data_IF_368240222816
#
_entry.id   IF_368240222816
#
_cell.length_a   1.000
_cell.length_b   1.000
_cell.length_c   1.000
_cell.angle_alpha   90.00
_cell.angle_beta   90.00
_cell.angle_gamma   90.00
#
_symmetry.space_group_name_H-M   'P 1'
#
loop_
_entity.id
_entity.type
_entity.pdbx_description
1 polymer ?
#
# COMPACT_ATOMS: atom_id res chain seq x y z
N UNK A 1 -8.63 -10.10 36.48
CA UNK A 1 -7.91 -11.44 36.44
C UNK A 1 -9.14 -12.60 35.63
N UNK A 2 -8.89 -12.41 33.53
CA UNK A 2 -9.63 -13.19 33.02
C UNK A 2 -9.54 -14.06 33.04
N UNK A 3 -10.60 -15.12 33.60
CA UNK A 3 -10.55 -16.35 33.96
C UNK A 3 -10.97 -17.02 32.62
N UNK A 4 -9.98 -17.86 31.70
CA UNK A 4 -10.79 -18.29 30.44
C UNK A 4 -10.71 -19.96 30.64
N UNK A 5 -11.48 -20.87 30.19
CA UNK A 5 -11.66 -22.29 30.39
C UNK A 5 -10.74 -23.11 29.38
N UNK A 6 -9.46 -24.09 30.53
CA UNK A 6 -8.89 -24.78 29.04
C UNK A 6 -9.47 -25.94 28.63
N UNK A 7 -9.31 -26.35 27.33
CA UNK A 7 -9.69 -27.58 26.43
C UNK A 7 -8.92 -28.60 26.68
N UNK A 8 -9.14 -29.76 26.60
CA UNK A 8 -7.83 -30.99 26.05
C UNK A 8 -7.82 -31.48 24.57
N UNK A 9 -6.87 -31.98 23.94
CA UNK A 9 -6.32 -31.93 22.83
C UNK A 9 -8.39 -32.88 22.05
N UNK A 10 -9.31 -33.71 23.06
CA UNK A 10 -10.14 -34.31 22.73
C UNK A 10 -11.39 -33.46 22.27
N UNK A 11 -11.65 -32.24 23.03
CA UNK A 11 -12.39 -30.59 23.49
C UNK A 11 -12.54 -31.11 24.72
N UNK A 12 -12.60 -32.03 25.52
CA UNK A 12 -13.15 -31.73 27.12
C UNK A 12 -12.30 -30.79 27.67
N UNK A 13 -13.17 -30.27 28.57
CA UNK A 13 -13.06 -29.21 29.46
C UNK A 13 -12.03 -29.30 31.06
N UNK A 14 -10.32 -28.86 30.67
CA UNK A 14 -9.60 -29.60 31.39
C UNK A 14 -9.30 -29.01 32.90
N UNK A 15 -9.39 -27.80 32.49
CA UNK A 15 -9.41 -26.80 33.88
C UNK A 15 -9.67 -25.02 33.55
N UNK A 16 -9.29 -24.10 34.38
CA UNK A 16 -9.22 -22.81 34.16
C UNK A 16 -7.83 -22.26 34.13
N UNK A 17 -7.50 -21.28 33.36
CA UNK A 17 -6.32 -20.77 33.18
C UNK A 17 -6.79 -19.18 33.51
N UNK A 18 -5.79 -18.52 34.66
CA UNK A 18 -6.13 -17.24 34.73
C UNK A 18 -4.94 -16.19 33.97
N UNK A 19 -5.29 -15.57 32.66
CA UNK A 19 -4.73 -15.01 31.95
C UNK A 19 -4.38 -13.11 33.02
N UNK A 20 -3.14 -12.62 32.34
CA UNK A 20 -2.65 -11.78 32.66
C UNK A 20 -3.53 -10.28 32.10
N UNK A 21 -3.80 -9.84 33.41
CA UNK A 21 -4.95 -8.93 33.12
C UNK A 21 -3.86 -7.76 32.08
N UNK A 22 -2.82 -7.21 32.35
CA UNK A 22 -2.15 -6.13 31.35
C UNK A 22 -2.58 -6.25 30.18
N UNK A 23 -2.49 -7.38 29.60
CA UNK A 23 -2.63 -8.01 27.92
C UNK A 23 -3.88 -8.09 27.53
N UNK A 24 -4.36 -8.81 28.69
CA UNK A 24 -5.88 -9.25 28.21
C UNK A 24 -6.91 -8.53 28.70
N UNK A 25 -6.48 -7.87 29.86
CA UNK A 25 -7.62 -6.93 30.31
C UNK A 25 -7.96 -5.85 30.23
N UNK A 26 -7.57 -4.84 29.00
CA UNK A 26 -6.86 -3.71 28.96
C UNK A 26 -8.20 -3.47 27.97
N UNK A 27 -8.76 -2.29 27.98
CA UNK A 27 -9.75 -1.62 27.21
C UNK A 27 -9.30 -1.74 25.99
N UNK A 28 -9.62 -1.94 24.77
CA UNK A 28 -9.06 -1.86 23.70
C UNK A 28 -8.67 -0.03 22.80
N UNK A 29 -8.24 0.06 22.39
CA UNK A 29 -8.06 1.34 21.47
C UNK A 29 -8.40 0.80 20.39
N UNK A 30 -9.25 1.38 19.80
CA UNK A 30 -9.68 1.39 18.47
C UNK A 30 -9.51 1.46 17.52
N UNK A 31 -8.85 3.23 17.82
CA UNK A 31 -8.08 3.83 16.54
C UNK A 31 -6.54 3.52 16.65
N UNK A 32 -5.92 3.16 17.53
CA UNK A 32 -4.87 2.31 17.59
C UNK A 32 -4.80 0.90 16.63
N UNK A 33 -5.67 -0.02 17.08
CA UNK A 33 -5.60 -1.21 16.48
C UNK A 33 -5.88 -1.00 14.77
N UNK A 34 -7.10 0.28 14.40
CA UNK A 34 -7.19 0.10 12.71
C UNK A 34 -5.78 0.98 12.53
N UNK A 35 -4.96 1.68 12.78
CA UNK A 35 -3.91 2.58 12.57
C UNK A 35 -2.64 1.54 12.57
N UNK A 36 -2.48 0.36 13.17
CA UNK A 36 -1.61 -1.03 13.05
C UNK A 36 -2.67 -1.64 12.23
N UNK A 37 -3.41 -1.99 11.57
CA UNK A 37 -3.81 -2.81 10.61
C UNK A 37 -3.46 -2.07 9.16
N UNK A 38 -3.81 -1.01 9.33
CA UNK A 38 -3.32 -0.27 8.25
C UNK A 38 -1.73 -0.35 7.77
N UNK A 39 -1.26 -0.02 8.75
CA UNK A 39 0.19 0.11 8.30
C UNK A 39 0.66 -1.48 7.91
N UNK A 40 0.61 -2.33 8.94
CA UNK A 40 0.80 -3.61 8.47
C UNK A 40 0.33 -4.36 7.01
N UNK A 41 -1.19 -3.82 6.63
CA UNK A 41 -1.49 -4.29 4.91
C UNK A 41 -0.62 -3.34 3.98
N UNK A 42 0.13 -2.06 4.73
CA UNK A 42 0.72 -1.06 3.49
C UNK A 42 2.09 -1.78 3.60
N UNK A 43 2.46 -2.20 4.66
CA UNK A 43 3.94 -2.80 5.16
C UNK A 43 4.40 -4.07 4.16
N UNK A 44 3.23 -4.87 4.17
CA UNK A 44 3.29 -6.38 2.99
C UNK A 44 2.76 -5.83 1.60
N UNK A 45 2.72 -4.42 1.15
CA UNK A 45 2.63 -4.24 -0.23
C UNK A 45 4.37 -4.10 -0.82
N UNK A 46 4.17 -5.30 -1.52
CA UNK A 46 5.79 -5.17 -2.52
C UNK A 46 6.51 -4.06 -3.27
N UNK A 47 5.55 -3.45 -3.64
CA UNK A 47 5.21 -1.68 -4.33
C UNK A 47 5.94 -2.25 -5.78
N UNK A 48 6.13 -3.16 -6.69
CA UNK A 48 6.86 -3.64 -7.47
C UNK A 48 6.41 -3.04 -8.95
N UNK A 49 5.09 -1.50 -9.06
CA UNK A 49 4.93 -0.52 -10.22
C UNK A 49 5.88 0.15 -10.36
N UNK A 50 5.77 0.28 -11.58
CA UNK A 50 6.67 1.33 -12.33
C UNK A 50 6.34 1.58 -14.08
N UNK A 51 5.88 2.72 -14.57
CA UNK A 51 6.12 3.26 -15.86
C UNK A 51 6.89 4.07 -16.06
N UNK A 52 7.00 4.28 -17.40
CA UNK A 52 8.27 5.09 -18.36
C UNK A 52 7.79 6.48 -18.01
N UNK A 53 8.08 7.83 -17.36
CA UNK A 53 7.97 8.43 -17.56
C UNK A 53 8.71 9.33 -18.97
N UNK A 54 7.92 10.49 -19.20
CA UNK A 54 8.11 10.73 -20.93
C UNK A 54 9.82 10.45 -21.11
N UNK A 55 10.73 11.00 -20.28
CA UNK A 55 12.18 11.07 -20.70
C UNK A 55 12.89 9.59 -20.31
N UNK A 56 12.04 8.37 -19.92
CA UNK A 56 12.70 7.37 -20.45
C UNK A 56 12.04 6.32 -21.76
N UNK A 57 11.04 7.21 -21.97
CA UNK A 57 10.45 6.62 -23.38
C UNK A 57 11.64 6.55 -24.29
N UNK A 58 12.16 5.81 -25.22
CA UNK A 58 13.15 5.32 -25.67
C UNK A 58 12.68 6.86 -27.20
N UNK A 59 14.50 7.57 -27.69
CA UNK A 59 13.40 8.68 -28.80
C UNK A 59 12.98 9.49 -28.08
N UNK A 60 13.22 10.65 -29.27
CA UNK A 60 12.74 11.96 -28.90
C UNK A 60 13.98 12.92 -28.79
N UNK A 61 14.13 14.25 -28.36
CA UNK A 61 15.22 14.67 -28.02
C UNK A 61 15.39 15.88 -29.27
N UNK A 62 14.82 15.63 -30.17
CA UNK A 62 14.36 16.71 -31.00
C UNK A 62 13.56 17.36 -31.20
N UNK A 63 13.20 18.94 -31.44
CA UNK A 63 11.66 18.93 -31.93
C UNK A 63 11.13 18.81 -32.80
N UNK A 64 10.11 18.40 -32.87
CA UNK A 64 9.40 17.91 -34.03
C UNK A 64 9.12 18.59 -35.27
N UNK A 65 8.57 19.54 -34.92
CA UNK A 65 8.81 21.13 -35.81
C UNK A 65 9.21 22.11 -35.63
N UNK A 66 9.10 23.29 -36.53
CA UNK A 66 9.89 24.68 -36.07
C UNK A 66 8.56 25.12 -35.73
N UNK A 67 8.89 26.24 -34.42
CA UNK A 67 7.12 26.78 -33.47
C UNK A 67 7.12 27.25 -34.26
N UNK A 68 6.87 28.10 -35.60
CA UNK A 68 6.00 28.83 -36.26
C UNK A 68 5.72 28.76 -37.87
N UNK A 69 4.80 29.18 -38.84
CA UNK A 69 5.10 29.11 -39.93
C UNK A 69 5.04 26.94 -40.19
N UNK A 70 3.54 26.75 -39.86
CA UNK A 70 3.63 25.19 -39.79
C UNK A 70 2.35 24.57 -39.77
N UNK A 71 1.40 25.75 -39.50
CA UNK A 71 -0.03 25.45 -39.39
C UNK A 71 -0.59 24.29 -38.20
N UNK A 72 0.53 23.82 -37.71
CA UNK A 72 0.30 22.32 -36.56
C UNK A 72 0.77 23.11 -34.98
N UNK A 73 -0.53 22.56 -34.13
CA UNK A 73 -0.50 23.03 -32.39
C UNK A 73 1.38 22.58 -32.30
N UNK A 74 1.67 23.88 -31.33
CA UNK A 74 3.50 23.64 -30.99
C UNK A 74 3.77 22.13 -30.09
N UNK A 75 4.82 21.90 -30.57
CA UNK A 75 5.62 20.81 -29.98
C UNK A 75 6.87 20.84 -29.54
N UNK A 76 6.88 20.00 -28.42
CA UNK A 76 8.44 20.47 -27.92
C UNK A 76 9.43 18.68 -27.83
N UNK A 77 8.50 17.92 -28.28
CA UNK A 77 9.02 16.56 -27.84
C UNK A 77 7.51 15.69 -28.33
N UNK A 78 7.97 14.48 -29.26
CA UNK A 78 7.05 13.55 -29.32
C UNK A 78 6.77 12.36 -28.22
N UNK A 79 7.60 12.85 -27.32
CA UNK A 79 7.41 11.41 -26.09
C UNK A 79 6.38 12.59 -25.21
N UNK A 80 6.01 13.84 -25.59
CA UNK A 80 4.76 14.84 -24.17
C UNK A 80 3.53 13.64 -24.51
N UNK A 81 3.13 13.44 -22.71
CA UNK A 81 1.73 12.52 -22.61
C UNK A 81 0.62 12.46 -23.53
N UNK A 82 0.33 13.56 -24.40
CA UNK A 82 -0.93 13.92 -25.50
C UNK A 82 -0.49 12.91 -26.85
N UNK A 83 0.68 12.79 -26.96
CA UNK A 83 1.36 11.60 -28.17
C UNK A 83 0.85 10.10 -27.80
N UNK A 84 0.29 9.47 -28.94
CA UNK A 84 0.02 8.01 -28.89
C UNK A 84 1.57 7.53 -28.74
#
# INVERSE_FOLDING_TARGET
MANVTLFDQTGKQAGEVVLNDAIFGIEPNESVVFDVIISQRASLRQGTHAVKNRSAVSGGGRKPWRQKGTGRARQGSIRSPQWR
#
